data_IF_810246686353
#
_entry.id   IF_810246686353
#
_cell.length_a   1.000
_cell.length_b   1.000
_cell.length_c   1.000
_cell.angle_alpha   90.00
_cell.angle_beta   90.00
_cell.angle_gamma   90.00
#
_symmetry.space_group_name_H-M   'P 1'
#
loop_
_entity.id
_entity.type
_entity.pdbx_description
1 polymer ?
#
# COMPACT_ATOMS: atom_id res chain seq x y z
N UNK A 1 4.63 17.10 0.40
CA UNK A 1 4.14 17.08 1.83
C UNK A 1 4.71 15.49 2.20
N UNK A 2 4.02 14.35 1.02
CA UNK A 2 3.86 12.88 1.75
C UNK A 2 5.27 12.35 2.26
N UNK A 3 5.77 12.60 0.42
CA UNK A 3 7.55 12.27 0.41
C UNK A 3 8.29 12.75 1.58
N UNK A 4 7.83 13.88 2.37
CA UNK A 4 9.11 14.10 3.37
C UNK A 4 8.31 13.47 5.06
N UNK A 5 6.94 13.35 4.59
CA UNK A 5 6.16 12.60 5.78
C UNK A 5 6.68 11.03 5.88
N UNK A 6 7.02 10.13 4.41
CA UNK A 6 7.11 9.03 4.71
C UNK A 6 8.56 8.61 3.78
N UNK A 7 9.14 9.54 3.01
CA UNK A 7 10.13 9.10 2.44
C UNK A 7 11.51 9.12 3.21
N UNK A 8 11.82 9.63 4.30
CA UNK A 8 13.14 10.39 5.40
C UNK A 8 13.23 9.39 6.27
N UNK A 9 14.80 8.94 6.06
CA UNK A 9 15.33 8.06 7.50
C UNK A 9 14.67 8.94 8.58
N UNK A 10 14.39 10.33 9.19
CA UNK A 10 13.93 10.64 10.32
C UNK A 10 13.07 10.75 10.49
N UNK A 11 11.94 10.13 9.67
CA UNK A 11 9.90 10.23 9.90
C UNK A 11 9.87 7.79 9.89
N UNK A 12 10.89 7.86 9.84
CA UNK A 12 10.78 5.99 10.05
C UNK A 12 9.20 5.65 11.12
N UNK A 13 9.68 6.54 12.41
CA UNK A 13 8.26 5.96 13.38
C UNK A 13 6.78 6.56 12.71
N UNK A 14 7.16 7.17 12.04
CA UNK A 14 5.80 7.99 11.58
C UNK A 14 5.05 6.33 10.32
N UNK A 15 6.02 6.28 9.86
CA UNK A 15 6.19 4.83 8.87
C UNK A 15 5.38 3.74 9.22
N UNK A 16 6.26 3.35 10.65
CA UNK A 16 5.76 2.34 10.94
C UNK A 16 4.53 2.20 11.92
N UNK A 17 4.40 2.83 12.40
CA UNK A 17 2.83 4.02 12.94
C UNK A 17 2.05 3.36 12.25
N UNK A 18 1.80 4.02 11.03
CA UNK A 18 0.74 3.67 9.23
C UNK A 18 0.69 2.29 9.14
N UNK A 19 2.08 1.31 8.89
CA UNK A 19 1.64 0.47 8.23
C UNK A 19 1.26 -0.58 9.38
N UNK A 20 1.74 -0.28 10.87
CA UNK A 20 1.15 -1.30 11.90
C UNK A 20 -0.60 -1.19 12.20
N UNK A 21 -1.05 -0.01 11.70
CA UNK A 21 -2.31 0.56 11.93
C UNK A 21 -3.01 -0.15 10.48
N UNK A 22 -2.53 -0.20 9.25
CA UNK A 22 -3.12 -0.52 7.97
C UNK A 22 -2.84 -1.95 7.80
N UNK A 23 -1.72 -2.37 7.96
CA UNK A 23 -2.07 -3.79 7.80
C UNK A 23 -2.49 -5.00 8.62
N UNK A 24 -2.20 -4.06 9.91
CA UNK A 24 -2.53 -5.48 11.37
C UNK A 24 -1.94 -6.39 11.50
N UNK A 25 -0.09 -6.60 11.08
CA UNK A 25 0.06 -7.69 11.14
C UNK A 25 0.02 -8.94 12.50
N UNK A 26 0.34 -9.56 12.28
CA UNK A 26 0.51 -10.64 13.47
C UNK A 26 1.54 -10.20 14.73
N UNK A 27 3.05 -10.36 13.39
CA UNK A 27 3.88 -9.33 14.43
C UNK A 27 3.96 -8.13 14.19
N UNK A 28 3.96 -7.29 15.02
CA UNK A 28 4.03 -5.90 14.67
C UNK A 28 5.56 -5.33 14.18
N UNK A 29 5.83 -4.74 13.37
CA UNK A 29 6.63 -3.97 12.59
C UNK A 29 7.27 -3.05 13.22
N UNK A 30 8.82 -3.48 13.61
CA UNK A 30 9.63 -2.71 14.49
C UNK A 30 10.56 -1.70 13.93
N UNK A 31 10.88 -1.95 12.65
CA UNK A 31 11.95 -1.23 11.47
C UNK A 31 11.50 -1.57 10.24
N UNK A 32 11.59 -0.36 9.60
CA UNK A 32 11.72 -0.08 8.06
C UNK A 32 12.64 0.20 7.70
N UNK A 33 12.65 -0.64 6.22
CA UNK A 33 14.28 0.02 5.45
C UNK A 33 13.54 1.14 4.10
N UNK A 34 13.85 2.33 4.12
CA UNK A 34 13.19 2.99 2.83
C UNK A 34 14.10 2.53 1.86
N UNK A 35 13.82 1.83 0.55
CA UNK A 35 14.14 1.72 -0.70
C UNK A 35 14.58 2.74 -1.86
N UNK A 36 13.58 3.76 -1.64
CA UNK A 36 13.43 4.67 -2.64
C UNK A 36 15.02 5.76 -2.65
N UNK A 37 15.99 5.32 -3.00
CA UNK A 37 17.05 6.31 -3.77
C UNK A 37 17.12 6.74 -4.61
N UNK A 38 16.51 6.53 -5.47
CA UNK A 38 16.07 6.93 -7.07
C UNK A 38 14.76 7.40 -7.76
N UNK A 39 14.54 8.35 -7.78
CA UNK A 39 13.70 9.35 -8.01
C UNK A 39 13.91 9.04 -9.50
N UNK A 40 13.75 8.56 -10.16
CA UNK A 40 14.16 8.91 -12.20
C UNK A 40 14.07 10.01 -12.10
N UNK A 41 14.47 10.92 -12.58
CA UNK A 41 14.40 12.27 -13.02
C UNK A 41 13.60 12.48 -14.62
N UNK A 42 12.59 11.48 -14.71
CA UNK A 42 11.34 11.24 -15.91
C UNK A 42 10.28 11.50 -14.96
N UNK A 43 9.76 12.13 -13.63
CA UNK A 43 8.31 12.58 -13.57
C UNK A 43 8.57 14.16 -13.19
N UNK A 44 9.47 14.69 -13.76
CA UNK A 44 9.59 15.99 -13.55
C UNK A 44 8.39 17.02 -14.54
N UNK A 45 7.85 16.11 -15.32
CA UNK A 45 7.32 16.99 -16.48
C UNK A 45 5.62 16.91 -16.17
N UNK A 46 4.61 16.46 -15.33
CA UNK A 46 3.39 16.14 -14.59
C UNK A 46 3.52 16.43 -13.32
N UNK A 47 4.23 17.07 -12.72
CA UNK A 47 4.17 17.41 -11.18
C UNK A 47 3.15 17.39 -10.36
N UNK A 48 3.04 16.20 -9.35
CA UNK A 48 2.17 16.45 -8.26
C UNK A 48 0.64 15.51 -8.66
N UNK A 49 1.09 14.60 -9.55
CA UNK A 49 -0.65 13.55 -9.44
C UNK A 49 -0.33 11.99 -8.22
N UNK A 50 0.93 11.62 -8.40
CA UNK A 50 1.69 10.60 -7.89
C UNK A 50 3.09 10.71 -7.01
N UNK A 51 2.66 9.90 -5.90
CA UNK A 51 3.82 9.59 -4.79
C UNK A 51 4.08 8.12 -4.43
N UNK A 52 5.40 7.82 -4.68
CA UNK A 52 5.45 6.36 -4.25
C UNK A 52 6.60 6.10 -3.19
N UNK A 53 6.31 5.09 -2.28
CA UNK A 53 7.50 4.97 -1.33
C UNK A 53 7.95 3.46 -1.19
N UNK A 54 8.78 2.55 -1.51
CA UNK A 54 8.95 1.10 -1.27
C UNK A 54 9.88 1.28 -0.14
N UNK A 55 8.87 -0.03 0.85
CA UNK A 55 10.04 -0.14 1.86
C UNK A 55 10.30 -1.93 2.02
N UNK A 56 11.02 -2.22 3.38
CA UNK A 56 11.42 -3.55 3.29
C UNK A 56 11.03 -3.47 4.97
N UNK A 57 10.09 -3.85 5.63
CA UNK A 57 10.17 -4.34 7.16
C UNK A 57 11.09 -4.86 7.87
N UNK A 58 11.00 -5.22 9.05
CA UNK A 58 11.40 -5.85 10.06
C UNK A 58 11.29 -7.11 10.01
N UNK A 59 10.00 -7.70 9.57
CA UNK A 59 9.47 -8.65 9.54
C UNK A 59 9.72 -9.64 8.13
N UNK A 60 10.80 -8.56 7.44
CA UNK A 60 10.79 -9.02 5.64
C UNK A 60 10.02 -8.90 4.52
N UNK A 61 8.58 -7.93 5.20
CA UNK A 61 7.66 -7.69 4.18
C UNK A 61 8.12 -7.04 3.39
N UNK A 62 7.84 -6.90 1.98
CA UNK A 62 7.93 -5.95 1.25
C UNK A 62 7.24 -5.18 0.61
N UNK A 63 6.94 -3.82 0.62
CA UNK A 63 5.35 -2.82 0.99
C UNK A 63 5.87 -1.57 -0.31
N UNK A 64 5.16 -1.77 -0.68
CA UNK A 64 4.47 -0.64 -1.72
C UNK A 64 3.79 0.27 -1.21
N UNK A 65 3.69 1.75 -1.31
CA UNK A 65 2.96 2.40 -0.82
C UNK A 65 3.12 3.53 -2.08
N UNK A 66 1.60 3.64 -2.77
CA UNK A 66 1.26 4.70 -3.60
C UNK A 66 0.06 5.67 -3.18
N UNK A 67 0.78 7.18 -3.63
CA UNK A 67 -0.48 7.79 -3.33
C UNK A 67 -0.68 8.57 -4.35
N UNK A 68 -1.83 8.37 -4.85
CA UNK A 68 -2.91 8.69 -6.15
C UNK A 68 -3.56 9.81 -6.14
N UNK A 69 -3.42 11.83 -6.65
CA UNK A 69 -4.41 12.52 -6.44
C UNK A 69 -5.41 12.72 -7.73
N UNK A 70 -5.40 12.32 -8.99
CA UNK A 70 -5.79 12.42 -10.07
C UNK A 70 -6.42 10.46 -10.59
N UNK A 71 -7.67 10.58 -10.71
CA UNK A 71 -7.85 9.30 -11.73
C UNK A 71 -7.77 9.17 -12.75
N UNK A 72 -6.52 8.10 -12.99
CA UNK A 72 -6.62 7.37 -14.21
C UNK A 72 -7.36 6.27 -14.65
N UNK A 73 -8.34 5.83 -13.92
CA UNK A 73 -9.44 4.92 -13.99
C UNK A 73 -8.61 3.31 -14.81
N UNK A 74 -7.22 3.40 -14.10
CA UNK A 74 -6.61 1.92 -14.43
C UNK A 74 -5.51 1.68 -12.77
N UNK A 75 -6.20 1.97 -11.56
CA UNK A 75 -5.55 1.81 -10.32
C UNK A 75 -5.68 -0.03 -9.78
N UNK A 76 -6.91 -0.35 -10.09
CA UNK A 76 -6.97 -2.03 -10.22
C UNK A 76 -5.45 -3.26 -11.08
N UNK A 77 -4.87 -2.77 -11.85
CA UNK A 77 -4.48 -2.96 -13.22
C UNK A 77 -3.03 -2.61 -12.85
N UNK A 78 -2.34 -1.24 -12.51
CA UNK A 78 -1.37 -0.99 -11.76
C UNK A 78 -0.89 -1.55 -10.51
N UNK A 79 -1.88 -1.34 -9.55
CA UNK A 79 -1.12 -1.81 -8.46
C UNK A 79 -0.67 -3.45 -8.49
N UNK A 80 -1.65 -4.47 -9.35
CA UNK A 80 -1.40 -5.59 -9.93
C UNK A 80 0.20 -5.88 -10.64
N UNK A 81 0.09 -4.68 -11.01
CA UNK A 81 1.48 -4.66 -11.90
C UNK A 81 3.09 -4.68 -11.26
N UNK A 82 2.31 -3.17 -10.49
CA UNK A 82 3.82 -3.29 -9.13
C UNK A 82 3.83 -4.06 -7.98
N UNK A 83 2.27 -4.79 -7.79
CA UNK A 83 2.79 -5.94 -6.94
C UNK A 83 3.95 -7.09 -7.68
N UNK A 84 3.20 -7.59 -8.59
CA UNK A 84 4.10 -8.76 -9.09
C UNK A 84 5.65 -8.46 -9.45
N UNK A 85 5.64 -7.29 -10.26
CA UNK A 85 7.43 -7.14 -10.24
C UNK A 85 7.54 -6.75 -9.09
N UNK A 86 7.58 -6.05 -8.02
CA UNK A 86 7.88 -5.95 -7.14
C UNK A 86 8.78 -7.72 -5.89
N UNK A 87 7.17 -8.45 -6.28
CA UNK A 87 7.36 -9.83 -5.89
C UNK A 87 8.22 -10.70 -6.76
N UNK A 88 8.33 -10.61 -7.79
CA UNK A 88 9.35 -10.94 -8.96
C UNK A 88 10.86 -10.50 -8.65
N UNK A 89 11.15 -9.29 -8.88
CA UNK A 89 12.25 -8.84 -8.30
C UNK A 89 13.28 -9.24 -6.78
N UNK A 90 12.03 -9.72 -5.81
CA UNK A 90 12.75 -10.56 -4.60
C UNK A 90 13.85 -11.34 -4.80
N UNK A 91 14.16 -12.01 -6.08
CA UNK A 91 14.59 -13.58 -6.57
C UNK A 91 15.88 -13.12 -7.77
N UNK A 92 16.96 -13.31 -7.70
CA UNK A 92 17.28 -13.45 -9.00
C UNK A 92 17.51 -14.79 -9.83
N UNK A 93 18.24 -15.10 -10.81
CA UNK A 93 17.99 -15.95 -11.27
C UNK A 93 18.44 -17.23 -10.66
N UNK A 94 17.87 -18.16 -10.69
CA UNK A 94 18.73 -19.73 -10.05
C UNK A 94 18.09 -19.75 -8.44
N UNK A 95 17.29 -18.85 -8.04
CA UNK A 95 16.98 -18.52 -6.44
C UNK A 95 15.62 -19.68 -6.32
N UNK A 96 15.64 -20.39 -5.14
CA UNK A 96 14.42 -20.94 -4.54
C UNK A 96 13.37 -20.31 -4.22
N UNK A 97 11.88 -20.74 -4.93
CA UNK A 97 11.23 -19.87 -4.87
C UNK A 97 9.99 -19.70 -3.63
N UNK A 98 10.83 -20.62 -2.77
CA UNK A 98 10.42 -20.56 -0.93
C UNK A 98 11.16 -19.41 -0.44
N UNK A 99 12.21 -18.73 -0.52
CA UNK A 99 12.21 -17.07 -0.28
C UNK A 99 11.66 -16.36 -0.76
N UNK A 100 10.64 -16.47 -1.29
CA UNK A 100 9.59 -14.87 -1.73
C UNK A 100 8.80 -14.74 -0.65
N UNK A 101 9.48 -13.80 -0.11
CA UNK A 101 8.46 -13.08 0.82
C UNK A 101 7.36 -12.26 0.66
N UNK A 102 6.50 -12.02 1.76
CA UNK A 102 5.08 -11.29 1.52
C UNK A 102 5.17 -9.88 0.79
N UNK A 103 4.50 -9.73 0.00
CA UNK A 103 4.48 -8.11 -0.62
C UNK A 103 3.16 -7.54 -0.58
N UNK A 104 3.20 -6.66 -0.04
CA UNK A 104 1.70 -5.55 0.14
C UNK A 104 1.59 -4.46 -0.51
N UNK A 105 0.37 -4.31 -1.00
CA UNK A 105 1.20 -2.76 -1.86
C UNK A 105 -0.30 -1.74 -1.27
N UNK A 106 0.06 -0.98 -0.74
CA UNK A 106 -1.02 0.21 -0.20
C UNK A 106 -1.22 1.60 -0.88
N UNK A 107 -2.48 1.57 -1.84
CA UNK A 107 -3.00 2.46 -2.20
C UNK A 107 -3.82 3.42 -1.64
N UNK A 108 -3.44 4.52 -1.48
CA UNK A 108 -4.14 5.87 -0.89
C UNK A 108 -4.31 7.14 -1.91
N UNK A 109 -5.95 7.00 -2.06
CA UNK A 109 -6.62 7.73 -3.37
C UNK A 109 -7.44 9.15 -2.68
N UNK A 110 -6.94 10.06 -3.61
CA UNK A 110 -8.08 11.15 -3.67
C UNK A 110 -9.38 11.03 -4.11
N UNK A 111 -9.98 10.18 -4.99
CA UNK A 111 -11.16 9.75 -5.33
C UNK A 111 -11.87 8.77 -5.07
N UNK A 112 -12.84 8.64 -4.85
CA UNK A 112 -13.65 7.61 -5.12
C UNK A 112 -13.14 6.74 -6.47
N UNK A 113 -13.20 5.74 -6.13
CA UNK A 113 -12.62 4.09 -6.90
C UNK A 113 -13.64 2.99 -6.69
N UNK A 114 -13.83 2.41 -5.24
CA UNK A 114 -14.16 1.07 -5.45
C UNK A 114 -16.02 1.76 -5.37
N UNK A 115 -16.53 0.70 -5.79
CA UNK A 115 -18.38 0.56 -5.65
C UNK A 115 -19.31 0.82 -4.39
N UNK A 116 -18.09 0.41 -3.30
CA UNK A 116 -18.28 0.43 -1.81
C UNK A 116 -18.70 1.89 -0.99
N UNK A 117 -19.26 1.89 0.17
CA UNK A 117 -18.81 2.67 0.83
C UNK A 117 -17.71 3.06 2.00
N UNK A 118 -16.67 1.75 2.08
CA UNK A 118 -15.41 1.69 2.69
C UNK A 118 -14.25 3.02 2.75
N UNK A 119 -13.93 3.59 3.27
CA UNK A 119 -13.04 4.28 3.27
C UNK A 119 -11.68 2.95 3.56
N UNK A 120 -11.16 2.03 3.50
CA UNK A 120 -10.23 1.20 3.85
C UNK A 120 -10.59 -0.20 3.28
N UNK A 121 -10.45 -0.77 1.91
CA UNK A 121 -10.35 -2.06 1.62
C UNK A 121 -9.23 -2.56 1.73
N UNK A 122 -9.49 -4.36 2.00
CA UNK A 122 -7.88 -4.85 2.34
C UNK A 122 -8.38 -6.55 1.22
N UNK A 123 -7.56 -6.83 0.33
CA UNK A 123 -7.77 -7.96 -0.47
C UNK A 123 -6.11 -9.08 -0.80
N UNK A 124 -6.80 -10.59 -0.34
CA UNK A 124 -6.11 -11.14 -0.69
C UNK A 124 -6.63 -12.44 -1.34
N UNK A 125 -6.32 -13.40 -2.36
CA UNK A 125 -6.23 -14.29 -2.97
C UNK A 125 -6.96 -15.49 -2.20
N UNK A 126 -8.51 -15.85 -2.45
CA UNK A 126 -8.72 -16.82 -1.92
C UNK A 126 -9.67 -17.63 -3.08
N UNK A 127 -10.16 -18.97 -2.97
CA UNK A 127 -10.77 -19.83 -3.61
C UNK A 127 -12.03 -19.34 -4.04
N UNK A 128 -12.64 -19.70 -4.82
CA UNK A 128 -13.96 -18.73 -5.49
C UNK A 128 -15.27 -19.08 -5.18
N UNK A 129 -15.18 -20.02 -4.27
CA UNK A 129 -16.76 -20.62 -3.84
C UNK A 129 -16.58 -20.77 -2.45
N UNK A 130 -15.50 -21.12 -1.68
CA UNK A 130 -15.32 -21.52 -0.50
C UNK A 130 -14.81 -20.26 0.07
N UNK A 131 -14.32 -19.21 -0.50
CA UNK A 131 -14.01 -17.75 0.06
C UNK A 131 -12.22 -18.14 1.31
N UNK A 132 -12.20 -19.39 1.17
CA UNK A 132 -10.69 -19.70 1.60
C UNK A 132 -9.36 -18.87 1.19
N UNK A 133 -8.79 -18.59 1.92
CA UNK A 133 -7.43 -17.50 1.82
C UNK A 133 -6.63 -18.82 1.45
N UNK A 134 -6.01 -18.50 -0.05
CA UNK A 134 -5.01 -19.63 -0.35
C UNK A 134 -3.49 -19.40 0.35
N UNK A 135 -3.28 -17.77 0.51
CA UNK A 135 -2.08 -17.53 1.24
C UNK A 135 -1.85 -15.91 1.88
N UNK A 136 -1.20 -15.61 2.33
CA UNK A 136 -1.39 -13.92 2.87
C UNK A 136 0.02 -13.35 2.60
N UNK A 137 0.94 -14.13 1.11
CA UNK A 137 1.98 -13.82 0.26
C UNK A 137 1.68 -12.88 -0.25
N UNK A 138 0.41 -12.79 -0.76
CA UNK A 138 -0.20 -11.39 -1.41
C UNK A 138 -1.55 -10.29 -0.80
N UNK A 139 -1.30 -8.78 -0.35
CA UNK A 139 -1.77 -8.23 0.29
C UNK A 139 -2.17 -6.88 -0.47
N UNK A 140 -3.03 -6.31 -0.85
CA UNK A 140 -3.86 -5.14 -1.28
C UNK A 140 -5.05 -4.34 -0.82
N UNK A 141 -3.87 -3.34 -0.67
CA UNK A 141 -5.05 -1.89 0.25
C UNK A 141 -5.50 -1.13 -0.67
N UNK A 142 -7.06 -0.48 -0.64
CA UNK A 142 -7.39 0.63 -1.13
C UNK A 142 -7.93 1.66 0.35
N UNK A 143 -7.21 2.77 0.19
CA UNK A 143 -7.85 3.97 1.36
C UNK A 143 -8.21 5.18 0.39
N UNK A 144 -9.63 5.48 0.66
CA UNK A 144 -9.93 6.36 -0.17
C UNK A 144 -10.45 7.37 0.46
N UNK A 145 -9.39 8.68 0.48
CA UNK A 145 -9.55 9.57 1.32
C UNK A 145 -10.89 10.33 1.35
N UNK A 146 -11.71 10.83 0.38
CA UNK A 146 -13.01 10.97 0.49
C UNK A 146 -14.43 10.43 1.32
N UNK A 147 -13.99 8.91 1.30
CA UNK A 147 -14.69 8.42 2.14
C UNK A 147 -14.59 8.45 3.45
N UNK A 148 -13.56 8.85 3.87
CA UNK A 148 -13.25 8.63 5.34
C UNK A 148 -13.95 10.25 6.32
N UNK A 149 -13.93 11.10 4.96
CA UNK A 149 -14.94 12.38 5.94
C UNK A 149 -16.52 12.03 6.10
N UNK A 150 -17.02 11.28 4.96
CA UNK A 150 -18.54 10.71 5.48
C UNK A 150 -18.78 10.00 6.63
N UNK A 151 -17.97 9.06 7.19
CA UNK A 151 -17.59 8.51 8.39
C UNK A 151 -17.44 9.02 9.57
N UNK A 152 -16.62 10.09 9.50
CA UNK A 152 -16.46 11.51 10.52
C UNK A 152 -17.93 12.18 11.12
N UNK A 153 -18.63 12.28 9.45
CA UNK A 153 -19.64 13.45 9.81
C UNK A 153 -20.83 12.47 10.24
N UNK A 154 -20.93 11.23 9.78
CA UNK A 154 -21.82 10.29 10.81
C UNK A 154 -21.62 10.05 12.06
N UNK A 155 -20.98 10.07 12.84
CA UNK A 155 -20.29 9.91 14.05
C UNK A 155 -20.63 11.15 14.79
N UNK A 156 -20.74 11.87 14.38
CA UNK A 156 -20.87 13.42 14.70
C UNK A 156 -22.39 13.92 14.91
N UNK A 157 -23.29 13.33 13.63
CA UNK A 157 -24.57 13.00 14.03
C UNK A 157 -25.31 12.26 14.47
N UNK A 158 -24.93 11.03 14.68
CA UNK A 158 -25.23 9.95 15.68
C UNK A 158 -25.13 10.31 16.89
N UNK A 159 -24.29 11.62 17.74
CA UNK A 159 -24.36 11.61 19.05
C UNK A 159 -24.65 12.95 18.99
N UNK A 160 -25.89 13.97 18.38
CA UNK A 160 -26.46 14.83 18.69
C UNK A 160 -27.97 14.57 18.97
#
# INVERSE_FOLDING_TARGET
MFKKIFGTEKNKPILINFLNAVIKPTTPIKDVEIKNKDIDKDFIEDKFSRLDVKATTSNKEHINIEIQVKNEYNMIQRTLYYWSKMYSEQIQNRNNYSKLERTVCINILNFKYLKNDKYHNAYRLKEINSNKELTDLQEIHFIELPKFNEIGNKEYVENV
#
